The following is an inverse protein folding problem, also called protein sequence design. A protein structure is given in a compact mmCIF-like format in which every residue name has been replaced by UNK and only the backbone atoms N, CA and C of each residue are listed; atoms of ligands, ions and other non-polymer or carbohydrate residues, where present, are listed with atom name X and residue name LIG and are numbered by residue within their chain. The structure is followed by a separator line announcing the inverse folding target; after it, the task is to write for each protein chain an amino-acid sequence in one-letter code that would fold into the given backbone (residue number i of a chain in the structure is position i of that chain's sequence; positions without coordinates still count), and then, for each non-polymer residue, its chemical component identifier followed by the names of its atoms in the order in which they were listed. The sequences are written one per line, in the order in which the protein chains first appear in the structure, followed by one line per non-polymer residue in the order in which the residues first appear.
data_IF_664292419832
#
_entry.id   IF_664292419832
#
_cell.length_a   1.000
_cell.length_b   1.000
_cell.length_c   1.000
_cell.angle_alpha   90.00
_cell.angle_beta   90.00
_cell.angle_gamma   90.00
#
_symmetry.space_group_name_H-M   'P 1'
#
loop_
_entity.id
_entity.type
_entity.pdbx_description
1 polymer ?
#
# COMPACT_ATOMS: atom_id res chain seq x y z
N UNK A 1 -1.36 3.89 31.05
CA UNK A 1 -2.16 4.29 31.67
C UNK A 1 -2.22 5.89 31.13
N UNK A 2 -3.38 6.12 30.72
CA UNK A 2 -3.58 7.60 30.21
C UNK A 2 -3.65 8.40 31.39
N UNK A 3 -2.89 9.33 31.40
CA UNK A 3 -3.12 10.69 32.71
C UNK A 3 -3.50 11.48 31.72
N UNK A 4 -5.39 12.02 31.96
CA UNK A 4 -5.36 13.13 31.49
C UNK A 4 -5.02 14.08 32.12
N UNK A 5 -4.02 14.72 31.46
CA UNK A 5 -3.35 16.34 31.61
C UNK A 5 -4.41 17.13 32.31
N UNK A 6 -4.46 17.28 32.96
CA UNK A 6 -5.74 18.29 33.52
C UNK A 6 -5.42 20.07 33.68
N UNK A 7 -6.03 20.42 32.57
CA UNK A 7 -5.61 22.21 32.70
C UNK A 7 -5.28 22.88 34.46
N UNK A 8 -3.95 23.25 34.25
CA UNK A 8 -3.61 23.83 35.13
C UNK A 8 -3.14 25.17 35.10
N UNK A 9 -3.49 26.29 35.45
CA UNK A 9 -3.00 27.93 35.66
C UNK A 9 -1.63 27.75 34.98
N UNK A 10 -0.40 27.58 35.66
CA UNK A 10 1.03 27.27 35.06
C UNK A 10 1.13 26.65 34.27
N UNK A 11 0.28 25.20 33.29
CA UNK A 11 0.23 25.29 32.03
C UNK A 11 -0.15 25.75 30.87
N UNK A 12 -1.70 26.55 31.33
CA UNK A 12 -1.71 28.09 30.44
C UNK A 12 -0.59 28.46 30.43
N UNK A 13 -0.50 29.25 31.31
CA UNK A 13 0.52 30.53 31.31
C UNK A 13 1.83 29.93 30.17
N UNK A 14 2.47 28.99 30.49
CA UNK A 14 3.57 28.11 29.61
C UNK A 14 2.90 28.21 28.20
N UNK A 15 1.71 27.37 28.00
CA UNK A 15 1.63 27.34 26.62
C UNK A 15 1.40 28.63 25.60
N UNK A 16 0.68 30.12 26.48
CA UNK A 16 0.38 30.65 25.75
C UNK A 16 1.92 31.60 25.73
N UNK A 17 3.32 31.80 26.61
CA UNK A 17 4.33 31.86 26.49
C UNK A 17 5.06 31.32 25.62
N UNK A 18 5.05 29.65 25.21
CA UNK A 18 5.54 29.45 24.42
C UNK A 18 4.88 30.07 22.69
N UNK A 19 3.65 30.42 22.42
CA UNK A 19 2.93 30.71 21.32
C UNK A 19 4.12 32.00 21.06
N UNK A 20 3.75 32.76 22.35
CA UNK A 20 4.06 34.24 21.88
C UNK A 20 5.78 34.24 21.81
N UNK A 21 6.46 33.45 22.09
CA UNK A 21 8.32 33.07 21.85
C UNK A 21 7.99 32.16 20.08
N UNK A 22 7.53 31.75 19.63
CA UNK A 22 7.12 31.06 18.63
C UNK A 22 7.04 32.28 17.51
N UNK A 23 5.59 32.98 17.91
CA UNK A 23 5.42 34.10 17.12
C UNK A 23 6.88 34.61 16.83
N UNK A 24 6.96 35.40 18.27
CA UNK A 24 8.41 36.31 17.88
C UNK A 24 9.95 36.00 16.99
N UNK A 25 10.17 34.82 17.59
CA UNK A 25 10.92 34.29 16.38
C UNK A 25 10.83 33.98 15.22
N UNK A 26 9.20 33.54 14.69
CA UNK A 26 8.89 33.87 13.21
C UNK A 26 9.25 35.70 12.83
N UNK A 27 8.31 36.62 13.06
CA UNK A 27 8.27 37.62 13.11
C UNK A 27 9.99 38.32 12.80
N UNK A 28 10.71 37.88 14.06
CA UNK A 28 12.21 39.15 13.73
C UNK A 28 13.12 38.23 12.68
N UNK A 29 12.85 36.39 13.05
CA UNK A 29 14.09 36.10 12.25
C UNK A 29 13.71 34.78 10.73
N UNK A 30 12.78 35.12 10.45
CA UNK A 30 12.01 34.77 9.43
C UNK A 30 10.94 35.61 8.13
N UNK A 31 10.22 36.59 8.68
CA UNK A 31 9.23 37.60 8.15
C UNK A 31 10.31 38.66 7.74
N UNK A 32 10.40 38.33 6.21
CA UNK A 32 10.90 39.70 5.52
C UNK A 32 9.55 40.36 4.30
N UNK A 33 8.25 40.86 5.19
CA UNK A 33 7.50 41.25 4.33
C UNK A 33 7.85 42.79 4.36
N UNK A 34 7.50 43.14 3.05
CA UNK A 34 6.88 44.43 2.76
C UNK A 34 5.50 44.60 3.36
N UNK A 35 5.38 45.72 4.48
CA UNK A 35 4.49 45.90 5.32
C UNK A 35 3.67 46.65 4.91
N UNK A 36 3.52 47.01 3.38
CA UNK A 36 2.62 48.12 2.79
C UNK A 36 1.01 47.61 2.40
N UNK A 37 0.78 46.19 2.89
CA UNK A 37 -0.45 45.93 2.10
C UNK A 37 -1.35 45.81 3.10
N UNK A 38 -1.12 45.38 4.25
CA UNK A 38 -2.87 45.53 5.66
C UNK A 38 -1.90 46.24 7.24
N UNK A 39 -1.65 47.47 6.75
CA UNK A 39 -1.08 48.30 8.18
C UNK A 39 -1.78 48.75 9.16
N UNK A 40 -3.35 48.43 9.15
CA UNK A 40 -3.95 48.15 10.15
C UNK A 40 -4.09 47.13 11.03
N UNK A 41 -4.53 45.91 10.66
CA UNK A 41 -4.52 44.77 11.31
C UNK A 41 -3.25 44.49 11.91
N UNK A 42 -2.07 44.71 11.05
CA UNK A 42 -0.92 44.53 11.58
C UNK A 42 0.07 45.42 12.59
N UNK A 43 -1.48 46.77 12.69
CA UNK A 43 -1.14 47.62 14.19
C UNK A 43 -1.45 47.00 15.05
N UNK A 44 -2.72 46.17 15.14
CA UNK A 44 -3.82 45.84 16.03
C UNK A 44 -2.86 44.69 16.67
N UNK A 45 -2.18 43.91 15.97
CA UNK A 45 -1.42 42.41 16.41
C UNK A 45 -0.46 43.11 17.14
N UNK A 46 0.83 44.36 16.59
CA UNK A 46 1.48 44.63 17.22
C UNK A 46 1.50 45.53 18.53
N UNK A 47 0.31 45.85 18.89
CA UNK A 47 -0.08 46.83 20.02
C UNK A 47 -0.86 45.68 20.96
N UNK A 48 -1.28 44.54 20.66
CA UNK A 48 -1.74 43.81 21.80
C UNK A 48 -0.20 42.84 21.92
N UNK A 49 0.52 42.76 21.18
CA UNK A 49 1.64 42.32 21.64
C UNK A 49 2.59 42.84 22.43
N UNK A 50 2.66 44.33 22.44
CA UNK A 50 3.53 45.08 23.46
C UNK A 50 2.74 45.11 24.53
N UNK A 51 1.67 45.16 24.95
CA UNK A 51 1.08 44.82 26.35
C UNK A 51 0.81 43.55 26.62
N UNK A 52 1.14 42.42 26.17
CA UNK A 52 1.98 41.12 26.54
C UNK A 52 0.14 40.29 26.61
N UNK A 53 -1.12 40.98 25.70
CA UNK A 53 -2.34 40.62 25.16
C UNK A 53 -1.91 39.40 24.40
N UNK A 54 -1.52 39.26 23.78
CA UNK A 54 -1.35 38.52 22.35
C UNK A 54 -1.32 36.88 22.79
N UNK A 55 -2.32 35.81 22.10
CA UNK A 55 -3.14 34.90 22.00
C UNK A 55 -3.13 34.10 23.60
N UNK A 56 -3.93 35.63 24.85
CA UNK A 56 -4.19 35.32 26.52
C UNK A 56 -5.29 34.83 26.37
N UNK A 57 -6.47 34.25 25.43
CA UNK A 57 -7.60 33.50 25.29
C UNK A 57 -7.14 31.98 24.40
N UNK A 58 -6.31 31.57 24.90
CA UNK A 58 -5.82 30.01 24.04
C UNK A 58 -6.71 29.04 24.25
N UNK A 59 -7.18 28.65 23.71
CA UNK A 59 -8.36 27.28 23.66
C UNK A 59 -7.88 26.34 24.10
N UNK A 60 -7.46 25.72 25.34
CA UNK A 60 -7.07 24.13 25.61
C UNK A 60 -7.33 23.07 25.11
N UNK A 61 -6.60 22.27 24.23
CA UNK A 61 -6.71 21.08 23.60
C UNK A 61 -7.53 20.39 24.26
N UNK A 62 -8.90 19.81 24.62
CA UNK A 62 -9.62 18.99 25.01
C UNK A 62 -9.91 18.12 23.97
N UNK A 63 -10.20 18.54 22.78
CA UNK A 63 -10.67 17.32 21.69
C UNK A 63 -9.40 16.25 21.23
N UNK A 64 -9.50 15.09 21.23
CA UNK A 64 -8.20 14.43 20.21
C UNK A 64 -7.83 14.78 19.42
N UNK A 65 -8.80 15.67 18.14
CA UNK A 65 -8.24 16.50 17.25
C UNK A 65 -7.19 17.42 17.32
N UNK A 66 -7.36 18.61 17.84
CA UNK A 66 -7.18 19.33 18.45
C UNK A 66 -5.12 18.99 19.37
N UNK A 67 -5.60 18.19 19.82
CA UNK A 67 -4.13 17.52 20.38
C UNK A 67 -3.60 16.32 19.54
N UNK A 68 -3.85 16.10 18.48
CA UNK A 68 -3.12 15.23 17.41
C UNK A 68 -2.44 16.50 16.52
N UNK A 69 -3.00 17.40 16.30
CA UNK A 69 -2.10 18.88 15.34
C UNK A 69 -1.20 19.57 16.37
N UNK A 70 -1.76 19.82 17.42
CA UNK A 70 -0.93 20.35 18.51
C UNK A 70 0.57 19.43 18.81
N UNK A 71 0.47 17.79 19.20
CA UNK A 71 1.69 16.72 18.50
C UNK A 71 2.05 17.06 16.91
N UNK A 72 1.39 17.09 16.49
CA UNK A 72 2.33 17.02 15.21
C UNK A 72 3.01 18.20 14.84
N UNK A 73 2.56 19.40 15.01
CA UNK A 73 3.66 20.50 14.60
C UNK A 73 4.41 20.52 16.17
N UNK A 74 4.70 20.08 16.97
CA UNK A 74 5.69 20.11 17.96
C UNK A 74 6.59 18.90 17.52
N UNK A 75 6.38 18.38 17.02
CA UNK A 75 6.98 17.13 15.74
C UNK A 75 7.60 17.26 15.11
N UNK A 76 6.78 18.32 14.17
CA UNK A 76 7.69 19.04 12.84
C UNK A 76 8.69 20.12 13.54
N UNK A 77 8.92 21.00 14.17
CA UNK A 77 9.48 21.75 15.30
C UNK A 77 10.81 21.29 15.86
N UNK A 78 10.42 19.86 16.56
CA UNK A 78 11.24 19.64 17.26
C UNK A 78 11.93 18.44 16.67
N UNK A 79 11.76 18.17 15.37
CA UNK A 79 12.28 16.71 14.70
C UNK A 79 14.19 16.63 14.96
N UNK A 80 14.71 16.21 15.56
CA UNK A 80 16.30 16.20 15.71
C UNK A 80 16.53 15.42 14.49
N UNK A 81 17.32 15.57 13.65
CA UNK A 81 17.98 15.10 12.53
C UNK A 81 19.28 13.63 13.07
N UNK A 82 18.90 12.91 13.61
CA UNK A 82 19.61 11.62 14.42
C UNK A 82 19.65 10.75 12.95
N UNK A 83 20.89 10.32 12.92
CA UNK A 83 21.12 9.76 12.21
C UNK A 83 20.63 7.84 12.52
N UNK A 84 20.40 7.93 13.62
CA UNK A 84 18.86 6.84 13.75
C UNK A 84 17.79 6.46 13.27
N UNK A 85 17.38 7.88 12.70
CA UNK A 85 15.85 7.79 12.02
C UNK A 85 16.04 7.38 10.78
N UNK A 86 17.05 7.24 9.98
CA UNK A 86 17.74 6.75 8.73
C UNK A 86 16.92 5.30 8.57
N UNK A 87 15.92 4.69 7.61
CA UNK A 87 16.09 3.18 7.65
C UNK A 87 17.25 2.30 7.73
N UNK A 88 16.90 0.90 7.88
CA UNK A 88 18.58 0.31 8.11
C UNK A 88 18.44 -0.46 6.46
N UNK A 89 17.32 -0.56 5.87
CA UNK A 89 17.07 -1.45 4.19
C UNK A 89 17.99 -0.22 3.24
N UNK A 90 18.35 -0.61 2.97
CA UNK A 90 18.93 -0.15 1.90
C UNK A 90 18.12 0.64 0.33
N UNK A 91 17.26 -0.37 0.08
CA UNK A 91 16.15 0.04 -0.69
C UNK A 91 15.05 0.81 -0.30
N UNK A 92 15.32 0.82 0.76
CA UNK A 92 14.07 1.95 1.55
C UNK A 92 14.89 3.33 1.57
N UNK A 93 15.92 3.11 1.42
CA UNK A 93 16.97 4.64 1.76
C UNK A 93 16.77 5.15 0.12
N UNK A 94 16.76 4.21 -0.79
CA UNK A 94 17.25 4.48 -2.30
C UNK A 94 15.81 4.88 -2.64
N UNK A 95 14.54 4.22 -2.20
CA UNK A 95 13.80 5.23 -2.74
C UNK A 95 12.98 6.34 -1.74
N UNK A 96 13.27 6.41 -0.56
CA UNK A 96 12.45 7.76 0.19
C UNK A 96 13.98 8.87 -0.67
N UNK A 97 14.86 8.65 -1.02
CA UNK A 97 15.52 9.61 -1.44
C UNK A 97 15.35 9.99 -2.62
N UNK A 98 15.30 9.30 -3.28
CA UNK A 98 14.67 9.14 -4.87
C UNK A 98 13.26 10.45 -5.02
N UNK A 99 12.25 9.65 -3.67
CA UNK A 99 11.31 10.16 -3.39
C UNK A 99 11.69 11.93 -3.14
N UNK A 100 12.17 12.09 -1.92
CA UNK A 100 12.97 13.50 -1.78
C UNK A 100 13.51 14.24 -2.93
N UNK A 101 14.78 13.64 -3.59
CA UNK A 101 14.92 14.31 -4.39
C UNK A 101 13.59 14.90 -5.83
N UNK A 102 12.95 14.23 -6.17
CA UNK A 102 11.83 14.63 -6.97
C UNK A 102 10.79 15.76 -5.87
N UNK A 103 10.51 15.87 -4.87
CA UNK A 103 10.14 17.17 -4.60
C UNK A 103 11.26 18.15 -5.07
N UNK A 104 12.17 18.17 -4.72
CA UNK A 104 12.81 19.21 -5.73
C UNK A 104 12.90 19.29 -6.75
N UNK A 105 12.34 18.64 -7.64
CA UNK A 105 12.33 18.56 -8.93
C UNK A 105 11.20 19.42 -10.04
N UNK A 106 11.41 20.02 -10.51
CA UNK A 106 10.08 20.74 -11.74
C UNK A 106 9.18 19.65 -11.97
N UNK A 107 8.07 19.01 -11.79
CA UNK A 107 7.68 17.89 -11.90
C UNK A 107 6.49 18.47 -12.49
N UNK A 108 5.78 17.99 -13.76
CA UNK A 108 4.72 18.14 -14.48
C UNK A 108 3.22 18.20 -13.78
N UNK A 109 2.23 18.79 -13.75
CA UNK A 109 1.03 18.87 -13.50
C UNK A 109 0.39 16.95 -13.71
N UNK A 110 0.09 15.93 -13.01
CA UNK A 110 -0.11 14.95 -13.39
C UNK A 110 -1.99 15.19 -13.78
N UNK A 111 -2.44 14.65 -14.73
CA UNK A 111 -3.65 14.28 -15.22
C UNK A 111 -4.66 13.52 -14.53
N UNK A 112 -5.91 14.07 -13.74
CA UNK A 112 -6.59 13.08 -12.97
C UNK A 112 -6.64 11.62 -13.41
N UNK A 113 -6.87 10.62 -12.59
CA UNK A 113 -6.69 9.12 -12.70
C UNK A 113 -8.29 9.18 -13.58
N UNK A 114 -9.38 10.23 -13.49
CA UNK A 114 -10.20 10.04 -14.18
C UNK A 114 -10.04 10.38 -15.84
N UNK A 115 -9.53 10.52 -16.60
CA UNK A 115 -8.66 11.19 -17.60
C UNK A 115 -7.82 10.25 -18.16
N UNK A 116 -6.72 9.70 -17.13
CA UNK A 116 -5.93 9.03 -17.84
C UNK A 116 -6.35 7.72 -18.63
N UNK A 117 -5.46 7.45 -19.84
CA UNK A 117 -5.76 6.44 -20.70
C UNK A 117 -5.21 4.96 -19.65
N UNK A 118 -6.27 3.86 -20.26
CA UNK A 118 -6.22 2.46 -19.40
C UNK A 118 -5.58 1.09 -20.20
N UNK A 119 -4.33 0.68 -19.51
CA UNK A 119 -3.44 0.03 -19.56
C UNK A 119 -3.78 -1.59 -19.09
N UNK A 120 -2.95 -2.16 -19.63
CA UNK A 120 -2.93 -3.98 -19.09
C UNK A 120 -1.80 -4.20 -19.54
N UNK A 121 -1.35 -5.31 -18.56
CA UNK A 121 -0.24 -5.80 -17.93
C UNK A 121 -0.76 -7.36 -18.68
N UNK A 122 0.09 -7.87 -19.21
CA UNK A 122 0.11 -9.63 -19.70
C UNK A 122 1.33 -10.46 -18.83
N UNK A 123 1.55 -10.94 -18.48
CA UNK A 123 2.29 -12.31 -17.84
C UNK A 123 2.63 -13.38 -18.31
N UNK A 124 3.17 -14.10 -19.39
CA UNK A 124 3.16 -15.33 -19.59
C UNK A 124 3.53 -15.81 -18.15
N UNK A 125 2.78 -17.14 -18.18
CA UNK A 125 3.27 -18.23 -16.82
C UNK A 125 2.76 -19.94 -17.92
N UNK A 126 3.98 -20.52 -17.22
CA UNK A 126 3.49 -21.83 -17.90
C UNK A 126 3.18 -23.06 -16.84
N UNK A 127 4.33 -22.95 -15.98
CA UNK A 127 4.42 -24.30 -15.12
C UNK A 127 5.46 -24.76 -13.72
N UNK A 128 5.73 -23.74 -13.84
CA UNK A 128 6.81 -22.60 -12.75
C UNK A 128 6.32 -23.17 -11.23
N UNK A 129 6.98 -23.52 -10.04
CA UNK A 129 6.63 -23.31 -9.39
C UNK A 129 5.97 -21.83 -8.59
N UNK A 130 4.82 -21.43 -8.02
CA UNK A 130 4.09 -20.40 -8.05
C UNK A 130 4.48 -19.92 -6.34
N UNK A 131 4.39 -20.54 -5.50
CA UNK A 131 4.82 -20.14 -4.00
C UNK A 131 5.41 -21.32 -3.63
N UNK A 132 6.59 -21.29 -2.75
CA UNK A 132 7.40 -21.97 -1.94
C UNK A 132 6.23 -23.21 -0.90
N UNK A 133 6.12 -24.33 -1.43
CA UNK A 133 5.73 -25.04 0.19
C UNK A 133 6.91 -25.27 0.81
N UNK A 134 5.92 -25.58 2.19
CA UNK A 134 6.92 -26.36 3.37
C UNK A 134 7.99 -26.54 3.42
N UNK A 135 7.74 -27.72 2.50
CA UNK A 135 8.86 -28.50 2.36
C UNK A 135 9.97 -28.41 1.48
N UNK A 136 9.76 -27.48 0.56
CA UNK A 136 10.55 -26.75 -0.38
C UNK A 136 11.69 -25.92 0.83
N UNK A 137 10.70 -25.06 1.79
CA UNK A 137 11.35 -24.34 2.58
C UNK A 137 12.35 -24.58 3.87
N UNK A 138 12.30 -26.04 4.00
CA UNK A 138 12.85 -27.14 4.70
C UNK A 138 14.04 -27.74 4.06
N UNK A 139 13.75 -27.97 2.72
CA UNK A 139 14.54 -28.73 1.97
C UNK A 139 15.85 -28.31 1.94
N UNK A 140 16.88 -29.41 2.61
CA UNK A 140 18.11 -28.58 2.43
C UNK A 140 18.81 -29.32 1.49
N UNK A 141 19.78 -28.48 0.90
CA UNK A 141 21.14 -28.66 0.02
C UNK A 141 21.83 -29.67 0.35
N UNK A 142 23.03 -29.78 -0.85
CA UNK A 142 24.09 -30.80 -0.28
C UNK A 142 24.79 -29.84 1.01
N UNK A 143 25.53 -29.09 1.38
CA UNK A 143 25.66 -28.32 2.42
C UNK A 143 25.12 -28.45 3.57
N UNK A 144 23.57 -28.49 3.31
CA UNK A 144 22.84 -28.73 5.05
C UNK A 144 22.18 -27.57 4.77
N UNK A 145 22.46 -26.95 3.85
CA UNK A 145 21.84 -25.66 3.96
C UNK A 145 20.45 -25.39 3.62
N UNK A 146 19.11 -25.11 4.15
CA UNK A 146 17.53 -24.77 4.16
C UNK A 146 17.90 -23.67 3.13
N UNK A 147 16.02 -23.72 2.18
CA UNK A 147 16.11 -22.10 1.49
C UNK A 147 15.73 -21.10 2.11
N UNK A 148 14.95 -21.52 3.45
CA UNK A 148 14.58 -20.52 4.34
C UNK A 148 15.84 -19.60 4.97
N UNK A 149 16.34 -21.11 5.68
CA UNK A 149 17.68 -20.04 6.37
C UNK A 149 18.74 -19.22 5.31
N UNK A 150 18.61 -19.95 3.93
CA UNK A 150 19.73 -19.20 2.85
C UNK A 150 19.02 -17.55 2.89
N UNK A 151 17.95 -17.19 2.87
CA UNK A 151 16.83 -16.10 2.46
C UNK A 151 16.72 -15.32 3.83
N UNK A 152 17.07 -15.46 4.93
CA UNK A 152 17.06 -15.16 6.43
C UNK A 152 18.42 -14.58 6.56
N UNK A 153 19.57 -14.95 5.97
CA UNK A 153 20.92 -14.94 5.69
C UNK A 153 21.39 -13.69 4.71
N UNK A 154 20.67 -13.66 3.92
CA UNK A 154 21.10 -12.70 2.48
C UNK A 154 19.98 -11.51 2.95
N UNK A 155 18.77 -11.45 3.39
CA UNK A 155 17.96 -10.48 3.67
C UNK A 155 17.31 -10.05 5.49
N UNK A 156 18.56 -9.94 6.19
CA UNK A 156 18.42 -9.88 7.60
C UNK A 156 17.52 -8.99 8.20
N UNK A 157 17.14 -7.82 7.51
CA UNK A 157 16.66 -6.59 7.93
C UNK A 157 15.25 -6.65 7.38
N UNK A 158 14.67 -7.68 5.96
CA UNK A 158 14.00 -7.82 6.23
C UNK A 158 13.20 -9.01 6.21
N UNK A 159 13.87 -9.84 7.28
CA UNK A 159 12.89 -10.69 8.04
C UNK A 159 12.89 -10.27 9.46
N UNK A 160 13.49 -9.50 9.75
CA UNK A 160 12.96 -8.72 10.84
C UNK A 160 11.73 -7.68 11.21
N UNK A 161 11.38 -7.18 9.73
CA UNK A 161 10.42 -6.54 9.28
C UNK A 161 9.53 -7.43 8.96
N UNK A 162 9.79 -8.33 8.39
CA UNK A 162 8.65 -9.39 8.16
C UNK A 162 7.91 -9.78 9.57
N UNK A 163 8.66 -10.75 10.40
CA UNK A 163 8.24 -10.82 12.08
C UNK A 163 7.48 -9.76 12.56
N UNK A 164 8.08 -8.68 12.69
CA UNK A 164 7.27 -7.66 12.70
C UNK A 164 6.06 -7.25 12.51
N UNK A 165 5.64 -7.64 11.27
CA UNK A 165 4.56 -7.34 10.48
C UNK A 165 3.75 -8.44 10.57
N UNK A 166 3.87 -9.20 11.55
CA UNK A 166 3.11 -10.99 11.86
C UNK A 166 3.46 -10.38 13.14
N UNK A 167 3.58 -9.83 13.70
CA UNK A 167 3.37 -9.73 15.36
C UNK A 167 4.30 -10.53 15.86
N UNK A 168 5.28 -11.09 15.65
CA UNK A 168 6.37 -12.45 16.08
C UNK A 168 7.34 -11.68 16.65
N UNK A 169 8.30 -12.08 17.66
CA UNK A 169 9.38 -11.66 17.91
C UNK A 169 10.78 -12.05 17.04
N UNK A 170 11.29 -11.38 17.31
CA UNK A 170 12.98 -11.21 16.57
C UNK A 170 13.27 -12.90 16.80
N UNK A 171 13.66 -13.07 17.96
CA UNK A 171 14.09 -14.86 18.46
C UNK A 171 13.00 -15.79 18.23
N UNK A 172 12.25 -15.37 17.64
CA UNK A 172 11.19 -17.02 17.46
C UNK A 172 11.86 -17.98 16.55
N UNK A 173 11.59 -18.95 17.54
CA UNK A 173 11.92 -20.45 16.65
C UNK A 173 10.97 -20.95 15.67
N UNK A 174 11.77 -20.92 14.33
CA UNK A 174 10.54 -20.84 13.28
C UNK A 174 10.07 -22.41 13.34
N UNK A 175 10.29 -23.00 13.96
CA UNK A 175 9.34 -24.18 14.67
C UNK A 175 8.01 -23.79 15.06
N UNK A 176 8.00 -22.31 15.59
CA UNK A 176 6.25 -21.65 15.89
C UNK A 176 5.88 -20.77 14.38
N UNK A 177 6.58 -21.15 13.73
CA UNK A 177 6.01 -20.44 12.60
C UNK A 177 5.43 -21.17 11.75
N UNK A 178 6.01 -22.32 11.73
CA UNK A 178 5.29 -23.62 10.82
C UNK A 178 3.64 -24.15 11.80
N UNK A 179 3.59 -23.95 12.90
CA UNK A 179 2.58 -24.51 13.64
C UNK A 179 1.36 -23.64 13.66
N UNK A 180 1.24 -22.37 13.45
CA UNK A 180 0.13 -21.27 12.97
C UNK A 180 0.42 -21.35 11.31
N UNK A 181 -1.13 -21.99 10.71
CA UNK A 181 -1.48 -21.93 9.67
C UNK A 181 -1.39 -20.52 8.80
N UNK A 182 -1.40 -19.08 9.42
CA UNK A 182 -1.41 -18.25 8.97
C UNK A 182 -0.05 -17.36 8.80
N UNK A 183 0.75 -17.64 9.87
CA UNK A 183 2.04 -17.18 9.98
C UNK A 183 2.51 -18.00 8.82
N UNK A 184 2.94 -19.48 8.65
CA UNK A 184 3.39 -20.62 7.42
C UNK A 184 2.81 -20.04 5.87
N UNK A 185 1.62 -19.23 5.90
CA UNK A 185 1.17 -18.89 4.92
C UNK A 185 1.41 -17.55 4.54
N UNK A 186 1.98 -16.23 5.25
CA UNK A 186 2.78 -15.11 5.13
C UNK A 186 4.07 -15.34 4.97
N UNK A 187 4.84 -16.75 5.72
CA UNK A 187 6.17 -16.83 5.27
C UNK A 187 6.59 -17.88 4.60
N UNK A 188 5.70 -18.33 3.89
CA UNK A 188 5.92 -19.36 2.25
C UNK A 188 5.95 -17.62 0.72
N UNK A 189 4.58 -16.73 1.59
CA UNK A 189 4.39 -15.83 0.65
C UNK A 189 5.81 -14.87 0.49
N UNK A 190 6.14 -14.45 2.08
CA UNK A 190 7.23 -13.47 1.97
C UNK A 190 8.70 -14.24 1.14
N UNK A 191 8.94 -15.49 1.36
CA UNK A 191 9.84 -16.41 0.87
C UNK A 191 9.57 -16.49 -0.77
N UNK A 192 8.27 -16.68 -1.54
CA UNK A 192 8.46 -16.62 -3.00
C UNK A 192 8.15 -15.27 -3.55
N UNK A 193 7.91 -14.00 -2.65
CA UNK A 193 7.97 -12.94 -3.22
C UNK A 193 9.58 -12.68 -3.52
N UNK A 194 10.26 -13.60 -3.38
CA UNK A 194 12.40 -13.17 -2.76
C UNK A 194 12.50 -14.18 -4.07
N UNK A 195 12.34 -15.66 -3.93
CA UNK A 195 12.36 -16.66 -5.10
C UNK A 195 11.65 -17.08 -6.01
N UNK A 196 10.38 -16.74 -5.88
CA UNK A 196 9.35 -17.46 -7.21
C UNK A 196 8.69 -16.01 -8.00
N UNK A 197 9.37 -16.39 -9.33
CA UNK A 197 9.03 -15.59 -10.14
C UNK A 197 7.35 -15.21 -10.76
N UNK A 198 6.60 -15.94 -10.27
CA UNK A 198 5.40 -15.59 -10.56
C UNK A 198 4.58 -14.53 -9.29
N UNK A 199 4.63 -15.07 -8.53
CA UNK A 199 4.68 -14.38 -6.93
C UNK A 199 5.15 -13.19 -6.53
N UNK A 200 6.71 -13.13 -7.28
CA UNK A 200 7.05 -11.94 -7.08
C UNK A 200 6.39 -10.95 -8.27
N UNK A 201 6.14 -11.41 -9.42
CA UNK A 201 5.41 -10.60 -10.27
C UNK A 201 4.74 -9.97 -10.22
N UNK A 202 3.08 -11.33 -9.79
CA UNK A 202 2.01 -10.15 -9.81
C UNK A 202 2.06 -9.50 -8.48
N UNK A 203 2.67 -9.71 -7.31
CA UNK A 203 2.94 -8.77 -6.02
C UNK A 203 3.58 -7.51 -6.55
N UNK A 204 4.66 -7.09 -7.73
CA UNK A 204 4.80 -6.09 -8.05
C UNK A 204 3.93 -5.12 -9.24
N UNK A 205 2.93 -6.14 -9.87
CA UNK A 205 2.58 -5.41 -10.98
C UNK A 205 1.22 -5.15 -10.35
N UNK A 206 0.56 -5.20 -8.82
CA UNK A 206 -0.92 -5.13 -7.99
C UNK A 206 -0.40 -3.60 -7.90
N UNK A 207 1.10 -3.61 -7.32
CA UNK A 207 1.20 -2.10 -6.99
C UNK A 207 0.71 -0.78 -7.83
N UNK A 208 0.34 -1.19 -9.16
CA UNK A 208 -0.35 -0.42 -10.25
C UNK A 208 -1.53 -0.31 -9.56
N UNK A 209 -2.32 -1.63 -9.27
CA UNK A 209 -3.75 -0.89 -9.40
C UNK A 209 -3.93 -0.26 -7.54
N UNK A 210 -2.71 -0.32 -6.65
CA UNK A 210 -2.94 0.67 -5.01
C UNK A 210 -2.62 1.52 -5.23
N UNK A 211 -1.65 2.25 -6.23
CA UNK A 211 -1.69 3.38 -6.53
C UNK A 211 -2.46 4.18 -7.34
N UNK A 212 -2.90 3.71 -7.79
CA UNK A 212 -3.94 4.10 -8.62
C UNK A 212 -5.51 4.77 -7.35
N UNK A 213 -5.54 3.96 -7.20
CA UNK A 213 -6.63 3.70 -5.88
C UNK A 213 -6.17 4.75 -5.10
N UNK A 214 -5.06 5.03 -4.22
CA UNK A 214 -4.28 5.34 -3.38
C UNK A 214 -4.76 7.66 -4.01
N UNK A 215 -4.47 7.30 -5.41
CA UNK A 215 -3.57 8.72 -6.38
C UNK A 215 -5.69 9.32 -6.46
N UNK A 216 -6.48 8.25 -6.66
CA UNK A 216 -7.72 8.95 -7.30
C UNK A 216 -8.36 8.98 -5.91
N UNK A 217 -8.15 8.48 -4.56
CA UNK A 217 -8.51 9.31 -3.49
C UNK A 217 -8.32 10.42 -3.22
N UNK A 218 -7.03 10.58 -3.30
CA UNK A 218 -6.09 11.99 -2.96
C UNK A 218 -6.50 12.81 -3.60
N UNK A 219 -6.83 12.62 -5.35
CA UNK A 219 -7.70 13.74 -6.03
C UNK A 219 -9.01 14.24 -5.72
N UNK A 220 -9.99 13.36 -4.72
CA UNK A 220 -10.87 14.16 -4.32
C UNK A 220 -10.71 14.80 -3.22
N UNK A 221 -9.78 13.97 -1.81
CA UNK A 221 -9.93 14.81 -1.04
C UNK A 221 -9.06 16.38 -0.86
N UNK A 222 -8.53 16.23 -2.30
CA UNK A 222 -7.94 17.91 -2.80
C UNK A 222 -9.16 18.76 -3.32
N UNK A 223 -10.21 17.96 -3.66
CA UNK A 223 -11.26 19.37 -4.56
C UNK A 223 -12.18 19.58 -3.59
N UNK A 224 -12.53 18.45 -2.43
CA UNK A 224 -12.74 18.69 -1.54
C UNK A 224 -12.74 19.69 -0.02
N UNK A 225 -11.80 20.67 0.08
CA UNK A 225 -11.14 21.10 0.67
C UNK A 225 -12.60 22.14 1.79
N UNK A 226 -13.56 22.45 1.57
CA UNK A 226 -14.50 22.72 2.49
C UNK A 226 -14.70 21.70 3.44
N UNK A 227 -14.62 20.28 4.05
CA UNK A 227 -15.00 19.07 4.54
C UNK A 227 -13.27 18.78 5.75
N UNK A 228 -12.27 20.06 5.86
CA UNK A 228 -11.27 19.17 6.60
C UNK A 228 -11.24 18.35 7.87
N UNK A 229 -12.68 17.10 8.22
CA UNK A 229 -12.33 16.73 8.91
C UNK A 229 -11.49 15.52 8.92
N UNK A 230 -9.89 16.15 9.27
CA UNK A 230 -9.03 15.01 9.32
C UNK A 230 -8.74 14.49 10.47
N UNK A 231 -9.63 13.73 10.94
CA UNK A 231 -9.62 12.94 12.28
C UNK A 231 -10.49 11.41 12.11
N UNK A 232 -10.58 10.86 11.63
CA UNK A 232 -9.90 8.78 11.22
C UNK A 232 -8.90 8.55 10.59
N UNK A 233 -8.11 7.78 11.20
CA UNK A 233 -7.10 7.49 10.92
C UNK A 233 -7.27 6.39 9.68
N UNK A 234 -6.31 6.42 8.35
CA UNK A 234 -6.11 5.36 7.74
C UNK A 234 -7.77 4.37 7.47
N UNK A 235 -9.00 4.94 7.49
CA UNK A 235 -9.97 4.33 6.75
C UNK A 235 -9.73 4.43 5.31
N UNK A 236 -8.66 3.00 5.13
CA UNK A 236 -7.97 3.48 4.28
C UNK A 236 -8.53 3.51 2.60
N UNK A 237 -7.54 4.07 1.70
CA UNK A 237 -8.05 4.10 0.39
C UNK A 237 -8.53 2.93 -0.44
N UNK A 238 -8.33 1.89 0.44
CA UNK A 238 -8.21 0.63 0.01
C UNK A 238 -9.58 0.32 0.18
N UNK A 239 -10.46 0.80 0.83
CA UNK A 239 -12.23 0.24 1.41
C UNK A 239 -12.97 1.32 0.45
N UNK A 240 -12.43 2.28 -0.22
CA UNK A 240 -13.36 3.24 -1.45
C UNK A 240 -13.64 3.04 -2.57
N UNK A 241 -14.81 2.56 -2.40
CA UNK A 241 -15.57 1.85 -4.03
C UNK A 241 -15.07 2.99 -5.28
N UNK A 242 -15.53 3.79 -4.77
CA UNK A 242 -15.37 4.47 -6.35
C UNK A 242 -13.85 4.41 -6.86
N UNK A 243 -12.76 4.66 -5.70
CA UNK A 243 -11.28 4.22 -6.23
C UNK A 243 -10.77 2.89 -6.15
N UNK A 244 -11.33 1.73 -5.86
CA UNK A 244 -11.37 0.95 -6.51
C UNK A 244 -12.36 0.41 -7.73
N UNK A 245 -13.65 1.03 -8.28
CA UNK A 245 -13.92 1.53 -9.27
C UNK A 245 -13.05 1.63 -10.57
N UNK A 246 -12.69 2.79 -10.50
CA UNK A 246 -12.03 3.76 -11.26
C UNK A 246 -10.50 3.17 -11.51
N UNK A 247 -9.77 2.52 -10.60
CA UNK A 247 -8.61 1.95 -10.82
C UNK A 247 -8.58 0.72 -11.60
N UNK A 248 -9.70 -0.12 -11.47
CA UNK A 248 -10.54 -1.29 -12.18
C UNK A 248 -10.71 -1.00 -13.50
N UNK A 249 -11.27 0.18 -13.88
CA UNK A 249 -11.35 0.92 -15.37
C UNK A 249 -10.08 0.85 -15.75
N UNK A 250 -9.07 1.82 -15.36
CA UNK A 250 -7.45 1.95 -15.81
C UNK A 250 -6.85 0.94 -15.72
N UNK A 251 -7.04 -0.09 -14.92
CA UNK A 251 -5.48 -1.07 -15.07
C UNK A 251 -6.37 -2.35 -15.11
N UNK A 252 -5.85 -3.23 -15.90
CA UNK A 252 -6.22 -4.40 -16.13
C UNK A 252 -5.36 -5.82 -16.08
N UNK A 253 -4.78 -6.26 -15.23
CA UNK A 253 -3.67 -6.84 -15.38
C UNK A 253 -4.44 -9.10 -15.21
N UNK A 254 -3.43 -9.78 -16.51
CA UNK A 254 -3.40 -11.03 -16.88
C UNK A 254 -2.52 -11.82 -17.10
N UNK A 255 -2.52 -12.99 -15.66
CA UNK A 255 -1.74 -13.72 -15.99
C UNK A 255 -2.21 -15.18 -17.20
N UNK A 256 -1.14 -14.95 -18.29
CA UNK A 256 -1.34 -16.18 -18.86
C UNK A 256 -1.07 -17.53 -18.61
N UNK A 257 -2.36 -18.48 -18.23
CA UNK A 257 -1.54 -19.80 -17.46
C UNK A 257 -2.43 -21.05 -18.53
N UNK A 258 -1.66 -20.71 -19.16
CA UNK A 258 -2.07 -22.25 -20.55
C UNK A 258 -3.07 -23.17 -20.23
N UNK A 259 -1.96 -23.66 -18.71
CA UNK A 259 -2.64 -25.61 -18.73
C UNK A 259 -3.32 -25.10 -17.07
N UNK A 260 -3.87 -24.26 -16.43
CA UNK A 260 -4.45 -23.78 -15.24
C UNK A 260 -5.34 -25.02 -15.60
N UNK A 261 -6.07 -24.88 -16.37
CA UNK A 261 -7.66 -25.83 -16.30
C UNK A 261 -7.01 -27.13 -15.88
N UNK A 262 -6.42 -27.90 -16.75
CA UNK A 262 -5.65 -29.20 -16.53
C UNK A 262 -5.09 -29.37 -15.11
N UNK A 263 -3.89 -28.14 -14.53
CA UNK A 263 -3.41 -28.58 -13.52
C UNK A 263 -4.81 -28.59 -12.13
N UNK A 264 -5.78 -27.78 -12.55
CA UNK A 264 -7.42 -27.50 -11.37
C UNK A 264 -7.64 -28.92 -11.29
N UNK A 265 -7.82 -29.51 -12.38
CA UNK A 265 -8.15 -31.10 -12.80
C UNK A 265 -7.41 -32.00 -12.23
N UNK A 266 -6.47 -31.78 -12.16
CA UNK A 266 -5.28 -32.77 -11.64
C UNK A 266 -4.81 -32.74 -10.51
N UNK A 267 -5.78 -31.41 -9.47
CA UNK A 267 -5.44 -31.01 -8.46
C UNK A 267 -4.15 -30.77 -7.99
N UNK A 268 -3.29 -30.15 -8.91
CA UNK A 268 -2.19 -29.66 -8.83
C UNK A 268 -2.17 -28.67 -7.47
N UNK A 269 -0.40 -28.47 -6.91
CA UNK A 269 -0.57 -27.19 -5.96
C UNK A 269 -0.56 -26.17 -6.64
N UNK A 270 0.01 -25.76 -7.95
CA UNK A 270 0.58 -24.47 -8.52
C UNK A 270 -1.17 -24.19 -8.75
N UNK A 271 -1.97 -25.09 -9.36
CA UNK A 271 -3.47 -24.43 -9.74
C UNK A 271 -4.34 -23.76 -7.87
N UNK A 272 -3.88 -24.01 -6.78
CA UNK A 272 -4.24 -23.80 -5.42
C UNK A 272 -3.31 -22.96 -5.31
N UNK A 273 -2.06 -22.26 -5.68
CA UNK A 273 -1.25 -20.89 -5.22
C UNK A 273 -1.97 -20.29 -6.38
N UNK A 274 -2.02 -20.56 -7.55
CA UNK A 274 -2.41 -19.58 -8.63
C UNK A 274 -3.65 -18.83 -7.93
N UNK A 275 -4.77 -19.89 -7.50
CA UNK A 275 -6.19 -19.75 -6.65
C UNK A 275 -5.93 -18.66 -5.81
N UNK A 276 -4.78 -18.89 -4.76
CA UNK A 276 -4.77 -17.93 -3.77
C UNK A 276 -4.14 -16.82 -3.78
N UNK A 277 -3.47 -16.48 -5.14
CA UNK A 277 -3.10 -15.45 -5.34
C UNK A 277 -4.41 -14.56 -6.15
N UNK A 278 -4.97 -15.14 -7.03
CA UNK A 278 -6.37 -14.76 -7.49
C UNK A 278 -7.36 -14.14 -6.12
N UNK A 279 -7.37 -15.02 -4.78
CA UNK A 279 -7.98 -14.39 -3.76
C UNK A 279 -7.59 -13.19 -3.18
N UNK A 280 -6.24 -13.06 -3.01
CA UNK A 280 -4.96 -11.89 -2.23
C UNK A 280 -5.46 -10.46 -3.61
N UNK A 281 -5.76 -11.07 -4.69
CA UNK A 281 -5.85 -9.86 -5.51
C UNK A 281 -6.68 -9.52 -6.36
N UNK A 282 -7.81 -8.60 -6.01
CA UNK A 282 -9.08 -8.57 -6.49
C UNK A 282 -8.83 -8.32 -7.98
N UNK A 283 -8.16 -7.53 -8.56
CA UNK A 283 -7.99 -6.89 -10.47
C UNK A 283 -7.20 -8.53 -10.59
N UNK A 284 -6.62 -9.64 -10.04
CA UNK A 284 -6.06 -10.34 -10.96
C UNK A 284 -6.54 -11.34 -11.49
N UNK A 285 -6.81 -11.52 -12.81
CA UNK A 285 -7.58 -12.56 -13.93
C UNK A 285 -6.43 -13.42 -14.58
N UNK A 286 -6.27 -14.34 -14.51
CA UNK A 286 -6.13 -16.17 -15.52
C UNK A 286 -6.83 -16.20 -16.23
N UNK A 287 -5.76 -16.33 -17.44
CA UNK A 287 -6.41 -16.69 -19.07
C UNK A 287 -5.60 -17.81 -19.05
N UNK A 288 -6.56 -19.05 -19.32
CA UNK A 288 -6.34 -20.36 -19.65
C UNK A 288 -7.60 -20.88 -21.32
N UNK A 289 -6.36 -22.18 -21.12
CA UNK A 289 -7.09 -22.82 -22.33
C UNK A 289 -8.21 -24.09 -21.27
N UNK A 290 -9.13 -24.38 -21.96
CA UNK A 290 -10.24 -25.32 -21.70
C UNK A 290 -10.09 -26.64 -22.49
N UNK A 291 -10.05 -27.35 -22.23
CA UNK A 291 -10.24 -28.89 -23.46
C UNK A 291 -11.48 -29.20 -22.86
N UNK A 292 -12.53 -29.33 -23.83
CA UNK A 292 -13.62 -30.30 -23.52
C UNK A 292 -13.82 -31.60 -24.83
N UNK A 293 -13.79 -32.79 -23.94
CA UNK A 293 -14.06 -33.41 -24.83
C UNK A 293 -15.42 -34.06 -25.32
N UNK A 294 -15.62 -33.78 -26.36
CA UNK A 294 -16.98 -34.07 -27.31
C UNK A 294 -16.88 -35.58 -27.98
N UNK A 295 -17.97 -36.47 -27.99
CA UNK A 295 -18.58 -37.23 -28.65
C UNK A 295 -19.46 -36.80 -29.77
N UNK A 296 -18.99 -36.61 -30.91
CA UNK A 296 -19.71 -36.10 -32.50
C UNK A 296 -19.97 -37.45 -33.00
N UNK A 297 -20.78 -38.00 -33.99
CA UNK A 297 -20.86 -39.01 -34.61
C UNK A 297 -20.26 -40.18 -34.03
N UNK A 298 -19.83 -40.60 -32.99
CA UNK A 298 -19.17 -41.59 -32.35
C UNK A 298 -17.69 -41.73 -32.52
N UNK A 299 -16.63 -40.52 -33.33
CA UNK A 299 -16.00 -39.73 -33.01
C UNK A 299 -15.68 -39.14 -31.91
N UNK A 300 -14.01 -38.95 -30.96
CA UNK A 300 -14.08 -38.01 -29.81
C UNK A 300 -13.15 -37.01 -31.01
N UNK A 301 -14.00 -35.72 -30.29
CA UNK A 301 -14.30 -34.82 -30.73
C UNK A 301 -13.15 -33.55 -29.42
N UNK A 302 -12.11 -32.93 -29.92
CA UNK A 302 -11.44 -32.13 -29.23
C UNK A 302 -12.01 -30.63 -29.07
N UNK A 303 -12.14 -29.55 -28.15
CA UNK A 303 -13.15 -28.20 -28.55
C UNK A 303 -12.07 -27.44 -27.69
N UNK A 304 -11.33 -26.52 -27.78
CA UNK A 304 -10.82 -25.87 -27.20
C UNK A 304 -11.16 -23.86 -26.76
N UNK A 305 -11.52 -23.81 -25.62
CA UNK A 305 -12.05 -22.57 -25.43
C UNK A 305 -11.20 -21.82 -24.63
N UNK A 306 -10.96 -20.54 -24.72
CA UNK A 306 -10.24 -19.46 -23.76
C UNK A 306 -11.46 -18.94 -22.82
N UNK A 307 -10.47 -19.14 -21.62
CA UNK A 307 -11.13 -19.00 -20.56
C UNK A 307 -10.51 -17.78 -19.95
N UNK A 308 -10.99 -16.58 -19.22
CA UNK A 308 -10.68 -15.36 -18.26
C UNK A 308 -11.18 -15.54 -16.83
N UNK A 309 -10.58 -16.09 -15.92
CA UNK A 309 -10.85 -16.01 -14.80
C UNK A 309 -10.80 -15.11 -13.75
N UNK A 310 -11.50 -14.89 -12.94
CA UNK A 310 -11.42 -14.02 -11.51
C UNK A 310 -11.75 -14.68 -9.88
N UNK A 311 -10.89 -14.48 -8.76
CA UNK A 311 -11.44 -14.62 -7.73
C UNK A 311 -12.96 -14.08 -7.32
N UNK A 312 -13.92 -14.47 -6.92
CA UNK A 312 -15.08 -13.97 -6.19
C UNK A 312 -14.82 -13.38 -5.00
N UNK A 313 -15.83 -12.66 -4.28
CA UNK A 313 -15.61 -12.02 -3.33
C UNK A 313 -15.59 -13.30 -1.85
N UNK A 314 -16.02 -14.49 -2.28
CA UNK A 314 -16.48 -15.55 -1.75
C UNK A 314 -15.22 -16.60 -1.92
N UNK A 315 -14.01 -16.07 -2.87
CA UNK A 315 -13.46 -17.50 -3.08
C UNK A 315 -13.52 -18.32 -3.74
N UNK A 316 -14.53 -17.99 -4.69
CA UNK A 316 -15.25 -19.36 -5.79
C UNK A 316 -14.95 -18.47 -7.20
N UNK A 317 -13.98 -19.38 -7.56
CA UNK A 317 -13.82 -18.88 -9.53
C UNK A 317 -14.82 -18.40 -10.15
N UNK A 318 -14.97 -16.72 -10.88
CA UNK A 318 -16.20 -16.18 -11.27
C UNK A 318 -15.27 -16.66 -12.83
N UNK A 319 -16.05 -17.37 -13.66
CA UNK A 319 -15.48 -17.70 -15.36
C UNK A 319 -16.39 -16.88 -16.29
N UNK A 320 -15.39 -15.76 -17.04
CA UNK A 320 -15.56 -15.27 -18.41
C UNK A 320 -15.50 -16.28 -19.55
N UNK A 321 -16.39 -17.10 -20.07
CA UNK A 321 -16.05 -17.90 -21.21
C UNK A 321 -16.07 -16.92 -22.61
N UNK A 322 -14.79 -16.88 -23.03
CA UNK A 322 -14.91 -15.81 -24.81
C UNK A 322 -14.90 -17.21 -25.84
N UNK A 323 -15.97 -17.09 -25.95
CA UNK A 323 -16.82 -18.52 -26.63
C UNK A 323 -16.29 -18.12 -28.31
N UNK A 324 -16.30 -16.79 -28.90
CA UNK A 324 -15.77 -16.16 -30.45
C UNK A 324 -15.20 -15.45 -30.41
N UNK A 325 -13.87 -15.70 -31.00
CA UNK A 325 -12.98 -14.66 -31.72
C UNK A 325 -12.88 -13.95 -32.89
N UNK A 326 -14.40 -14.62 -33.13
CA UNK A 326 -14.28 -14.01 -34.36
C UNK A 326 -15.24 -12.60 -34.64
N UNK A 327 -15.63 -11.74 -33.58
CA UNK A 327 -16.10 -10.54 -33.82
C UNK A 327 -16.68 -10.02 -32.29
N UNK A 328 -15.79 -9.84 -31.58
CA UNK A 328 -16.47 -9.72 -29.71
C UNK A 328 -15.20 -9.14 -29.24
N UNK A 329 -13.94 -8.35 -29.68
CA UNK A 329 -12.99 -8.16 -28.63
C UNK A 329 -12.91 -6.32 -28.70
N UNK A 330 -14.64 -5.77 -28.41
CA UNK A 330 -14.79 -4.40 -28.36
C UNK A 330 -15.99 -4.32 -27.29
N UNK A 331 -16.74 -4.62 -27.25
CA UNK A 331 -18.15 -4.53 -26.07
C UNK A 331 -18.47 -5.16 -25.10
N UNK A 332 -17.37 -5.53 -24.41
CA UNK A 332 -17.64 -6.35 -23.18
C UNK A 332 -16.57 -5.42 -21.98
N UNK A 333 -15.98 -4.44 -22.38
CA UNK A 333 -14.99 -3.88 -21.23
C UNK A 333 -14.71 -2.34 -21.11
N UNK A 334 -16.07 -1.82 -21.31
CA UNK A 334 -16.38 -0.33 -21.64
C UNK A 334 -17.23 -0.49 -20.41
#
# INVERSE_FOLDING_TARGET
MKQNEIESPELKEGAIKAIQDLYDAIRIDVLTFDISIEQETWSEISRAHAEGRLFSSLKWPKDAELRSQIKRLHSLLTIKESAANVPRNLEARRRLEFFCNSLFMTMPKPTSVREMVSFGVFTPYYSETVIYSESELQKKNEDGISTLFYLQKIFPDEWNNFLERIRRDENVDDAELYGNHNDLLELRLWASYRGQTLARTVRGMMYYREVLMLQSYLERVSSDMTSLDYASESEHFELSPEARALADLKFTYVVSCQIYGKQKEEQKPEAADIALLMQRNEALRIAFIDIVEKIIDGKPHIEYYSKLVKADIRGKDKVGIFSDFKNKLFRTFF
#
